data_IF_434624549821
#
_entry.id   IF_434624549821
#
_cell.length_a   1.000
_cell.length_b   1.000
_cell.length_c   1.000
_cell.angle_alpha   90.00
_cell.angle_beta   90.00
_cell.angle_gamma   90.00
#
_symmetry.space_group_name_H-M   'P 1'
#
loop_
_entity.id
_entity.type
_entity.pdbx_description
1 polymer ?
2 non-polymer ?
3 water ?
#
# COMPACT_ATOMS: atom_id res chain seq x y z
N UNK A 1 -23.49 -25.03 24.74
CA UNK A 1 -23.01 -23.69 24.28
C UNK A 1 -23.58 -23.40 22.93
N UNK A 2 -24.62 -24.07 22.49
CA UNK A 2 -24.66 -24.22 21.03
C UNK A 2 -24.45 -23.05 20.06
N UNK A 3 -25.26 -21.99 20.08
CA UNK A 3 -24.82 -20.83 19.29
C UNK A 3 -23.51 -20.11 19.86
N UNK A 4 -23.24 -20.21 21.18
CA UNK A 4 -21.93 -19.80 21.69
C UNK A 4 -20.76 -20.63 21.21
N UNK A 5 -20.94 -21.94 21.00
CA UNK A 5 -19.82 -22.68 20.49
C UNK A 5 -19.65 -22.55 18.97
N UNK A 6 -20.72 -22.34 18.22
CA UNK A 6 -20.62 -22.09 16.78
C UNK A 6 -19.86 -20.78 16.61
N UNK A 7 -20.24 -19.76 17.37
CA UNK A 7 -19.55 -18.48 17.35
C UNK A 7 -18.05 -18.54 17.73
N UNK A 8 -17.71 -19.29 18.76
CA UNK A 8 -16.34 -19.41 19.12
C UNK A 8 -15.52 -20.08 17.97
N UNK A 9 -16.12 -21.04 17.25
CA UNK A 9 -15.43 -21.69 16.12
C UNK A 9 -15.30 -20.68 14.97
N UNK A 10 -16.34 -19.90 14.70
CA UNK A 10 -16.27 -18.88 13.67
C UNK A 10 -15.13 -17.89 13.91
N UNK A 11 -14.96 -17.46 15.16
CA UNK A 11 -13.90 -16.51 15.47
C UNK A 11 -12.50 -17.14 15.33
N UNK A 12 -12.41 -18.43 15.63
CA UNK A 12 -11.10 -19.07 15.57
C UNK A 12 -10.67 -19.13 14.10
N UNK A 13 -11.62 -19.39 13.21
CA UNK A 13 -11.34 -19.51 11.79
C UNK A 13 -11.00 -18.13 11.25
N UNK A 14 -11.77 -17.12 11.65
CA UNK A 14 -11.49 -15.75 11.22
C UNK A 14 -10.11 -15.34 11.72
N UNK A 15 -9.71 -15.79 12.94
CA UNK A 15 -8.39 -15.41 13.50
C UNK A 15 -7.29 -16.02 12.65
N UNK A 16 -7.55 -17.23 12.15
CA UNK A 16 -6.55 -17.85 11.35
C UNK A 16 -6.42 -17.09 10.03
N UNK A 17 -7.55 -16.67 9.45
CA UNK A 17 -7.50 -15.99 8.18
C UNK A 17 -6.80 -14.68 8.25
N UNK A 18 -7.09 -13.87 9.27
CA UNK A 18 -6.56 -12.54 9.37
C UNK A 18 -5.04 -12.65 9.68
N UNK A 19 -4.67 -13.61 10.51
CA UNK A 19 -3.27 -13.87 10.81
C UNK A 19 -2.46 -14.29 9.57
N UNK A 20 -2.95 -15.25 8.78
CA UNK A 20 -2.34 -15.65 7.50
C UNK A 20 -2.25 -14.46 6.49
N UNK A 21 -3.33 -13.70 6.37
CA UNK A 21 -3.39 -12.54 5.52
C UNK A 21 -2.50 -11.37 5.96
N UNK A 22 -2.37 -11.16 7.27
CA UNK A 22 -1.44 -10.12 7.76
C UNK A 22 -0.03 -10.56 7.37
N UNK A 23 0.16 -11.85 7.36
CA UNK A 23 1.41 -12.44 7.02
C UNK A 23 1.81 -12.24 5.55
N UNK A 24 0.91 -12.59 4.65
CA UNK A 24 1.07 -12.34 3.22
C UNK A 24 1.41 -10.87 3.00
N UNK A 25 0.65 -10.00 3.67
CA UNK A 25 0.80 -8.59 3.45
C UNK A 25 2.19 -8.20 3.98
N UNK A 26 2.63 -8.75 5.12
CA UNK A 26 3.98 -8.45 5.60
C UNK A 26 5.11 -8.76 4.62
N UNK A 27 5.09 -9.97 4.06
CA UNK A 27 6.10 -10.35 3.11
C UNK A 27 6.04 -9.48 1.81
N UNK A 28 4.84 -9.07 1.38
CA UNK A 28 4.65 -8.23 0.22
C UNK A 28 5.29 -6.86 0.45
N UNK A 29 5.07 -6.29 1.64
CA UNK A 29 5.50 -4.91 1.93
C UNK A 29 7.00 -4.91 2.20
N UNK A 30 7.50 -5.97 2.83
CA UNK A 30 8.93 -6.05 3.04
C UNK A 30 9.66 -6.31 1.71
N UNK A 31 9.08 -7.11 0.80
CA UNK A 31 9.69 -7.31 -0.52
C UNK A 31 9.81 -5.95 -1.27
N UNK A 32 8.77 -5.14 -1.23
CA UNK A 32 8.76 -3.82 -1.90
C UNK A 32 9.79 -2.87 -1.27
N UNK A 33 9.84 -2.89 0.07
CA UNK A 33 10.81 -2.13 0.84
C UNK A 33 12.22 -2.47 0.44
N UNK A 34 12.57 -3.75 0.55
CA UNK A 34 13.90 -4.26 0.24
C UNK A 34 14.39 -3.94 -1.14
N UNK A 35 13.52 -4.11 -2.13
CA UNK A 35 13.83 -3.75 -3.50
C UNK A 35 14.02 -2.26 -3.81
N UNK A 36 13.15 -1.43 -3.28
CA UNK A 36 13.32 0.00 -3.41
C UNK A 36 14.61 0.44 -2.69
N UNK A 37 14.83 -0.05 -1.47
CA UNK A 37 16.09 0.24 -0.80
C UNK A 37 17.31 -0.22 -1.64
N UNK A 38 17.22 -1.38 -2.26
CA UNK A 38 18.38 -1.92 -3.01
C UNK A 38 18.61 -0.96 -4.20
N UNK A 39 17.53 -0.55 -4.88
CA UNK A 39 17.72 0.30 -6.05
C UNK A 39 18.29 1.68 -5.67
N UNK A 40 17.74 2.31 -4.61
CA UNK A 40 18.35 3.59 -4.19
C UNK A 40 19.81 3.44 -3.72
N UNK A 41 20.12 2.33 -3.09
CA UNK A 41 21.45 2.00 -2.65
C UNK A 41 22.38 1.90 -3.87
N UNK A 42 22.02 1.11 -4.90
CA UNK A 42 22.86 1.01 -6.12
C UNK A 42 23.11 2.38 -6.76
N UNK A 43 22.03 3.15 -6.97
CA UNK A 43 22.17 4.46 -7.57
C UNK A 43 23.07 5.33 -6.75
N UNK A 44 22.82 5.43 -5.45
CA UNK A 44 23.70 6.23 -4.62
C UNK A 44 25.20 5.87 -4.56
N UNK A 45 25.55 4.59 -4.56
CA UNK A 45 26.94 4.16 -4.34
C UNK A 45 27.68 3.86 -5.66
N UNK A 46 26.99 3.25 -6.63
CA UNK A 46 27.61 2.79 -7.85
C UNK A 46 27.35 3.59 -9.14
N UNK A 47 26.31 4.43 -9.18
CA UNK A 47 25.83 4.91 -10.46
C UNK A 47 26.67 5.99 -11.03
N UNK A 48 26.83 5.92 -12.33
CA UNK A 48 27.51 6.89 -13.18
C UNK A 48 26.55 8.10 -13.35
N UNK A 49 26.93 9.23 -12.76
CA UNK A 49 26.03 10.38 -12.79
C UNK A 49 25.76 10.99 -14.17
N UNK A 50 26.24 10.35 -15.24
CA UNK A 50 25.79 10.71 -16.57
C UNK A 50 25.33 9.51 -17.39
N UNK A 51 25.11 8.38 -16.74
CA UNK A 51 24.48 7.22 -17.36
C UNK A 51 23.10 7.29 -16.77
N UNK A 52 23.04 8.02 -15.67
CA UNK A 52 21.82 8.03 -14.96
C UNK A 52 20.90 9.10 -15.59
N UNK A 53 21.47 10.02 -16.37
CA UNK A 53 20.63 11.00 -17.08
C UNK A 53 20.20 10.45 -18.41
N UNK A 54 19.88 9.20 -18.47
CA UNK A 54 19.65 8.65 -19.75
C UNK A 54 18.30 7.95 -19.74
N UNK A 55 17.28 8.58 -20.36
CA UNK A 55 15.94 8.02 -20.21
C UNK A 55 15.79 6.61 -20.81
N UNK A 56 16.49 6.31 -21.92
CA UNK A 56 16.39 4.95 -22.50
C UNK A 56 16.96 3.92 -21.51
N UNK A 57 18.09 4.25 -20.90
CA UNK A 57 18.64 3.36 -19.87
C UNK A 57 17.73 3.22 -18.63
N UNK A 58 17.20 4.30 -18.10
CA UNK A 58 16.31 4.18 -16.92
C UNK A 58 15.03 3.41 -17.26
N UNK A 59 14.55 3.61 -18.48
CA UNK A 59 13.36 2.89 -18.93
C UNK A 59 13.61 1.40 -19.01
N UNK A 60 14.74 1.04 -19.61
CA UNK A 60 15.18 -0.39 -19.56
C UNK A 60 15.30 -0.90 -18.13
N UNK A 61 16.11 -0.29 -17.28
CA UNK A 61 16.17 -0.72 -15.83
C UNK A 61 14.78 -0.97 -15.18
N UNK A 62 13.92 0.04 -15.26
CA UNK A 62 12.63 -0.03 -14.58
C UNK A 62 11.70 -1.04 -15.21
N UNK A 63 11.70 -1.17 -16.56
CA UNK A 63 10.89 -2.23 -17.21
C UNK A 63 11.24 -3.63 -16.75
N UNK A 64 12.54 -3.93 -16.79
CA UNK A 64 13.03 -5.25 -16.36
C UNK A 64 12.67 -5.55 -14.90
N UNK A 65 12.79 -4.52 -14.07
CA UNK A 65 12.47 -4.69 -12.64
C UNK A 65 10.99 -4.93 -12.42
N UNK A 66 10.12 -4.22 -13.13
CA UNK A 66 8.69 -4.49 -12.94
C UNK A 66 8.36 -5.86 -13.58
N UNK A 67 8.90 -6.08 -14.77
CA UNK A 67 8.70 -7.33 -15.47
C UNK A 67 9.13 -8.54 -14.61
N UNK A 68 10.24 -8.39 -13.90
CA UNK A 68 10.73 -9.47 -13.04
C UNK A 68 10.08 -9.60 -11.65
N UNK A 69 9.31 -8.60 -11.21
CA UNK A 69 8.60 -8.68 -9.93
C UNK A 69 7.12 -8.53 -10.12
N UNK A 70 6.42 -9.65 -10.31
CA UNK A 70 4.98 -9.64 -10.68
C UNK A 70 4.10 -8.86 -9.70
N UNK A 71 4.45 -8.83 -8.40
CA UNK A 71 3.61 -8.11 -7.41
C UNK A 71 3.67 -6.61 -7.48
N UNK A 72 4.72 -6.03 -8.12
CA UNK A 72 4.85 -4.55 -8.19
C UNK A 72 4.01 -3.98 -9.33
N UNK A 73 3.32 -2.88 -9.09
CA UNK A 73 2.55 -2.27 -10.13
C UNK A 73 3.44 -1.35 -10.99
N UNK A 74 4.33 -0.62 -10.34
CA UNK A 74 5.08 0.41 -11.03
C UNK A 74 6.31 0.84 -10.23
N UNK A 75 7.26 1.48 -10.90
CA UNK A 75 8.43 1.99 -10.17
C UNK A 75 8.94 3.28 -10.79
N UNK A 76 9.35 4.24 -9.98
CA UNK A 76 9.84 5.50 -10.55
C UNK A 76 11.27 5.81 -10.08
N UNK A 77 11.99 6.60 -10.89
CA UNK A 77 13.23 7.21 -10.46
C UNK A 77 13.10 8.71 -10.68
N UNK A 78 12.97 9.47 -9.59
CA UNK A 78 12.52 10.85 -9.64
C UNK A 78 13.62 11.76 -9.05
N UNK A 79 14.07 12.79 -9.79
CA UNK A 79 15.24 13.61 -9.34
C UNK A 79 14.79 14.97 -8.79
N UNK A 80 15.55 15.53 -7.85
CA UNK A 80 15.33 16.92 -7.43
C UNK A 80 15.28 17.87 -8.64
N UNK A 81 14.50 18.96 -8.55
CA UNK A 81 14.44 19.98 -9.61
C UNK A 81 15.86 20.44 -10.01
N UNK A 82 16.21 20.37 -11.30
CA UNK A 82 17.48 20.96 -11.78
C UNK A 82 18.76 20.20 -11.46
N UNK A 83 18.60 18.93 -11.09
CA UNK A 83 19.73 18.02 -10.95
C UNK A 83 20.56 18.06 -12.22
N UNK A 84 19.91 18.02 -13.37
CA UNK A 84 20.61 17.98 -14.66
C UNK A 84 20.31 19.24 -15.51
N UNK A 85 21.23 19.61 -16.44
CA UNK A 85 21.07 20.86 -17.23
C UNK A 85 19.88 20.74 -18.19
N UNK A 86 19.14 21.83 -18.40
CA UNK A 86 18.03 21.85 -19.39
C UNK A 86 16.80 20.97 -19.07
N UNK A 87 16.76 20.46 -17.85
CA UNK A 87 15.59 19.76 -17.30
C UNK A 87 15.26 20.24 -15.88
N UNK A 88 14.04 20.68 -15.65
CA UNK A 88 13.70 20.98 -14.31
C UNK A 88 13.32 19.67 -13.56
N UNK A 89 12.29 19.00 -14.09
CA UNK A 89 11.65 17.84 -13.48
C UNK A 89 12.06 16.67 -14.33
N UNK A 90 12.42 15.57 -13.71
CA UNK A 90 12.74 14.39 -14.50
C UNK A 90 12.40 13.18 -13.67
N UNK A 91 11.49 12.35 -14.16
CA UNK A 91 11.09 11.20 -13.40
C UNK A 91 10.57 10.05 -14.24
N UNK A 92 11.50 9.37 -14.92
CA UNK A 92 11.13 8.11 -15.59
C UNK A 92 10.30 7.19 -14.69
N UNK A 93 9.32 6.52 -15.25
CA UNK A 93 8.40 5.70 -14.48
C UNK A 93 7.83 4.62 -15.38
N UNK A 94 7.88 3.36 -14.97
CA UNK A 94 7.25 2.27 -15.73
C UNK A 94 6.15 1.59 -14.88
N UNK A 95 5.03 1.19 -15.49
CA UNK A 95 3.93 0.58 -14.72
C UNK A 95 3.29 -0.51 -15.58
N UNK A 96 2.65 -1.49 -14.93
CA UNK A 96 1.98 -2.56 -15.71
C UNK A 96 0.55 -2.16 -16.15
N UNK A 97 0.29 -2.27 -17.44
CA UNK A 97 -1.04 -1.93 -18.01
C UNK A 97 -1.62 -3.32 -18.22
N UNK A 98 -2.87 -3.44 -18.63
CA UNK A 98 -3.36 -4.77 -18.81
C UNK A 98 -2.69 -5.48 -19.97
N UNK A 99 -1.79 -4.83 -20.70
CA UNK A 99 -1.31 -5.50 -21.94
C UNK A 99 0.22 -5.42 -22.14
N UNK A 100 0.88 -4.74 -21.22
CA UNK A 100 2.27 -4.43 -21.38
C UNK A 100 2.75 -3.65 -20.18
N UNK A 101 3.70 -2.77 -20.49
CA UNK A 101 4.37 -1.94 -19.55
C UNK A 101 4.43 -0.63 -20.25
N UNK A 102 3.90 0.39 -19.58
CA UNK A 102 3.83 1.72 -20.14
C UNK A 102 4.94 2.48 -19.52
N UNK A 103 5.43 3.49 -20.21
CA UNK A 103 6.46 4.32 -19.69
C UNK A 103 6.06 5.81 -19.83
N UNK A 104 6.40 6.64 -18.84
CA UNK A 104 6.36 8.08 -19.07
C UNK A 104 7.36 8.72 -18.16
N UNK A 105 7.89 9.84 -18.60
CA UNK A 105 8.58 10.71 -17.74
C UNK A 105 7.53 11.55 -16.98
N UNK A 106 7.32 11.23 -15.70
CA UNK A 106 6.27 11.92 -14.94
C UNK A 106 6.53 13.46 -14.93
N UNK A 107 7.78 13.88 -14.97
CA UNK A 107 8.07 15.29 -14.82
C UNK A 107 7.80 16.06 -16.13
N UNK A 108 7.60 15.36 -17.24
CA UNK A 108 7.34 16.00 -18.54
C UNK A 108 5.88 15.82 -18.89
N UNK A 109 5.35 14.62 -18.66
CA UNK A 109 4.04 14.29 -19.17
C UNK A 109 3.07 13.82 -18.12
N UNK A 110 3.45 13.91 -16.83
CA UNK A 110 2.59 13.33 -15.83
C UNK A 110 2.12 14.38 -14.83
N UNK A 111 3.05 14.88 -14.03
CA UNK A 111 2.66 15.90 -13.08
C UNK A 111 3.88 16.42 -12.39
N UNK A 112 3.72 17.56 -11.75
CA UNK A 112 4.84 18.17 -11.04
C UNK A 112 4.91 17.48 -9.70
N UNK A 113 5.76 16.45 -9.62
CA UNK A 113 5.80 15.58 -8.45
C UNK A 113 6.27 16.36 -7.21
N UNK A 114 6.86 17.56 -7.44
CA UNK A 114 7.40 18.35 -6.34
C UNK A 114 6.47 19.44 -5.79
N UNK A 115 5.23 19.58 -6.27
CA UNK A 115 4.40 20.75 -5.94
C UNK A 115 3.68 20.69 -4.56
N UNK A 116 3.93 19.63 -3.80
CA UNK A 116 3.32 19.46 -2.49
C UNK A 116 2.13 18.54 -2.43
N UNK A 117 1.62 18.10 -3.59
CA UNK A 117 0.44 17.28 -3.59
C UNK A 117 0.81 15.85 -3.59
N UNK A 118 2.10 15.56 -3.63
CA UNK A 118 2.54 14.20 -3.82
C UNK A 118 3.39 13.71 -2.62
N UNK A 119 2.72 13.01 -1.67
CA UNK A 119 3.37 12.39 -0.49
C UNK A 119 4.65 11.70 -0.85
N UNK A 120 4.54 10.85 -1.88
CA UNK A 120 5.67 10.00 -2.23
C UNK A 120 6.97 10.71 -2.55
N UNK A 121 6.86 11.97 -2.98
CA UNK A 121 8.01 12.84 -3.21
C UNK A 121 8.27 13.68 -1.94
N UNK A 122 7.30 14.46 -1.50
CA UNK A 122 7.50 15.47 -0.46
C UNK A 122 8.02 14.84 0.83
N UNK A 123 7.36 13.78 1.31
CA UNK A 123 7.75 13.22 2.61
C UNK A 123 9.19 12.69 2.58
N UNK A 124 9.54 12.12 1.43
CA UNK A 124 10.53 11.03 1.27
C UNK A 124 11.94 11.50 0.78
N UNK A 125 12.01 12.69 0.17
CA UNK A 125 13.30 13.21 -0.37
C UNK A 125 14.43 13.34 0.74
N UNK A 126 14.05 13.44 2.02
CA UNK A 126 15.10 13.09 2.99
C UNK A 126 14.76 12.27 4.26
N UNK A 127 13.92 11.24 4.16
CA UNK A 127 13.79 10.32 5.29
C UNK A 127 15.00 9.40 5.37
N UNK A 128 15.44 8.99 4.18
CA UNK A 128 16.69 8.32 3.96
C UNK A 128 16.40 6.89 4.18
N UNK A 129 15.69 6.63 5.25
CA UNK A 129 15.31 5.31 5.57
C UNK A 129 14.26 4.76 4.60
N UNK A 130 13.53 5.63 3.91
CA UNK A 130 12.34 5.12 3.20
C UNK A 130 11.01 5.38 3.90
N UNK A 131 9.96 5.45 3.11
CA UNK A 131 8.71 6.02 3.56
C UNK A 131 7.53 5.40 2.77
N UNK A 132 6.44 4.91 3.40
CA UNK A 132 5.22 4.57 2.67
C UNK A 132 4.30 5.75 2.53
N UNK A 133 3.70 6.00 1.37
CA UNK A 133 2.70 7.08 1.28
C UNK A 133 1.32 6.57 1.77
N UNK A 134 0.39 7.50 2.02
CA UNK A 134 -1.00 7.13 2.23
C UNK A 134 -1.54 6.64 0.84
N UNK A 135 -2.72 6.07 0.85
CA UNK A 135 -3.38 5.65 -0.40
C UNK A 135 -3.74 6.86 -1.26
N UNK A 136 -3.44 6.77 -2.57
CA UNK A 136 -3.79 7.88 -3.44
C UNK A 136 -4.11 7.36 -4.82
N UNK A 137 -4.75 8.22 -5.59
CA UNK A 137 -5.06 7.88 -6.94
C UNK A 137 -3.94 8.50 -7.79
N UNK A 138 -3.24 7.70 -8.58
CA UNK A 138 -2.04 8.22 -9.26
C UNK A 138 -2.32 8.92 -10.59
N UNK A 139 -3.13 9.99 -10.56
CA UNK A 139 -3.73 10.57 -11.74
C UNK A 139 -2.69 11.16 -12.63
N UNK A 140 -2.66 10.72 -13.89
CA UNK A 140 -1.69 11.36 -14.79
C UNK A 140 -0.49 10.44 -14.95
N UNK A 141 -0.44 9.38 -14.18
CA UNK A 141 0.71 8.50 -14.30
C UNK A 141 0.16 7.14 -14.24
N UNK A 142 0.23 6.49 -13.09
CA UNK A 142 -0.26 5.13 -12.97
C UNK A 142 -1.76 5.11 -13.21
N UNK A 143 -2.47 6.19 -12.86
CA UNK A 143 -3.93 6.22 -13.01
C UNK A 143 -4.67 5.09 -12.31
N UNK A 144 -4.14 4.61 -11.19
CA UNK A 144 -4.89 3.74 -10.37
C UNK A 144 -4.66 4.10 -8.90
N UNK A 145 -5.44 3.47 -8.02
CA UNK A 145 -5.33 3.65 -6.58
C UNK A 145 -4.17 2.77 -6.07
N UNK A 146 -3.28 3.35 -5.26
CA UNK A 146 -2.09 2.60 -4.88
C UNK A 146 -1.57 3.21 -3.59
N UNK A 147 -0.60 2.53 -3.00
CA UNK A 147 0.34 3.13 -2.04
C UNK A 147 1.74 2.97 -2.61
N UNK A 148 2.62 3.87 -2.23
CA UNK A 148 3.96 3.78 -2.73
C UNK A 148 5.06 3.85 -1.64
N UNK A 149 6.15 3.11 -1.86
CA UNK A 149 7.31 3.11 -0.97
C UNK A 149 8.45 3.79 -1.74
N UNK A 150 8.98 4.84 -1.13
CA UNK A 150 9.96 5.73 -1.76
C UNK A 150 11.19 5.76 -0.86
N UNK A 151 12.36 5.72 -1.50
CA UNK A 151 13.62 5.84 -0.78
C UNK A 151 14.61 6.80 -1.46
N UNK A 152 15.05 7.86 -0.75
CA UNK A 152 16.07 8.87 -1.18
C UNK A 152 17.32 8.19 -1.64
N UNK A 153 18.05 8.77 -2.59
CA UNK A 153 19.43 8.29 -2.93
C UNK A 153 20.44 9.46 -3.03
N UNK A 154 21.74 9.18 -2.89
CA UNK A 154 22.83 10.19 -2.80
C UNK A 154 23.65 9.99 -1.50
N UNK A 155 24.09 11.08 -0.86
CA UNK A 155 24.77 11.09 0.47
C UNK A 155 24.55 12.45 1.14
N UNK A 156 24.66 12.53 2.48
CA UNK A 156 24.69 13.84 3.24
C UNK A 156 25.33 15.08 2.61
N UNK A 157 24.82 16.26 2.96
CA UNK A 157 23.54 16.32 3.64
C UNK A 157 22.31 16.31 2.71
N UNK A 158 22.49 16.42 1.40
CA UNK A 158 21.33 16.42 0.47
C UNK A 158 21.45 15.32 -0.59
N UNK A 159 20.47 14.39 -0.53
CA UNK A 159 20.24 13.40 -1.60
C UNK A 159 19.72 14.07 -2.90
N UNK A 160 19.87 13.41 -4.06
CA UNK A 160 19.38 14.02 -5.30
C UNK A 160 18.10 13.44 -5.92
N UNK A 161 17.46 12.47 -5.26
CA UNK A 161 16.15 11.98 -5.64
C UNK A 161 15.56 10.84 -4.83
N UNK A 162 14.49 10.23 -5.32
CA UNK A 162 13.99 8.95 -4.74
C UNK A 162 13.72 7.90 -5.84
N UNK A 163 13.80 6.62 -5.51
CA UNK A 163 13.23 5.58 -6.35
C UNK A 163 12.01 5.02 -5.57
N UNK A 164 11.08 4.39 -6.27
CA UNK A 164 9.80 4.09 -5.64
C UNK A 164 9.38 2.73 -6.06
N UNK A 165 8.46 2.14 -5.35
CA UNK A 165 7.74 0.96 -5.87
C UNK A 165 6.26 1.30 -5.54
N UNK A 166 5.37 1.08 -6.52
CA UNK A 166 3.93 1.23 -6.35
C UNK A 166 3.28 -0.15 -6.23
N UNK A 167 2.32 -0.24 -5.29
CA UNK A 167 1.52 -1.43 -5.17
C UNK A 167 0.07 -1.06 -5.46
N UNK A 168 -0.54 -1.69 -6.47
CA UNK A 168 -1.92 -1.33 -6.87
C UNK A 168 -2.89 -1.85 -5.80
N UNK A 169 -3.79 -1.00 -5.28
CA UNK A 169 -4.65 -1.53 -4.23
C UNK A 169 -5.59 -2.59 -4.72
N UNK A 170 -6.07 -2.48 -5.96
CA UNK A 170 -7.00 -3.54 -6.46
C UNK A 170 -6.42 -4.94 -6.34
N UNK A 171 -5.10 -5.05 -6.26
CA UNK A 171 -4.51 -6.40 -6.17
C UNK A 171 -4.37 -6.99 -4.77
N UNK A 172 -4.46 -6.15 -3.73
CA UNK A 172 -4.19 -6.64 -2.38
C UNK A 172 -5.01 -7.85 -1.99
N UNK A 173 -6.31 -7.89 -2.30
CA UNK A 173 -7.13 -9.06 -1.87
C UNK A 173 -6.63 -10.39 -2.39
N UNK A 174 -6.34 -10.45 -3.69
CA UNK A 174 -5.70 -11.62 -4.21
C UNK A 174 -4.30 -11.88 -3.61
N UNK A 175 -3.47 -10.83 -3.45
CA UNK A 175 -2.15 -11.10 -2.94
C UNK A 175 -2.25 -11.60 -1.48
N UNK A 176 -3.31 -11.17 -0.77
CA UNK A 176 -3.58 -11.51 0.64
C UNK A 176 -4.44 -12.76 0.79
N UNK A 177 -5.19 -13.12 -0.25
CA UNK A 177 -5.91 -14.40 -0.28
C UNK A 177 -7.26 -14.28 0.45
N UNK A 178 -7.94 -13.14 0.27
CA UNK A 178 -9.14 -12.76 0.94
C UNK A 178 -10.02 -12.08 -0.13
N UNK A 179 -11.32 -12.39 -0.11
CA UNK A 179 -12.23 -11.82 -1.07
C UNK A 179 -12.27 -10.31 -0.84
N UNK A 180 -12.29 -9.50 -1.91
CA UNK A 180 -12.29 -8.06 -1.67
C UNK A 180 -13.33 -7.57 -0.64
N UNK A 181 -14.57 -8.08 -0.68
CA UNK A 181 -15.60 -7.54 0.22
C UNK A 181 -15.34 -7.91 1.70
N UNK A 182 -14.45 -8.87 1.96
CA UNK A 182 -14.13 -9.18 3.33
C UNK A 182 -12.84 -8.51 3.93
N UNK A 183 -12.22 -7.54 3.24
CA UNK A 183 -10.87 -7.14 3.63
C UNK A 183 -10.87 -5.68 3.94
N UNK A 184 -10.30 -5.32 5.10
CA UNK A 184 -9.91 -3.95 5.28
C UNK A 184 -8.43 -3.96 5.72
N UNK A 185 -7.66 -3.00 5.25
CA UNK A 185 -6.28 -2.82 5.71
C UNK A 185 -6.19 -1.39 6.23
N UNK A 186 -5.60 -1.24 7.40
CA UNK A 186 -5.47 0.06 8.02
C UNK A 186 -3.97 0.27 8.24
N UNK A 187 -3.46 1.47 8.10
CA UNK A 187 -2.11 1.74 8.47
C UNK A 187 -1.99 1.78 10.04
N UNK A 188 -0.83 2.17 10.55
CA UNK A 188 -0.56 2.14 11.98
C UNK A 188 -1.34 3.24 12.69
N UNK A 189 -1.84 4.22 11.95
CA UNK A 189 -2.59 5.28 12.59
C UNK A 189 -4.05 4.95 12.47
N UNK A 190 -4.38 3.81 11.87
CA UNK A 190 -5.79 3.51 11.73
C UNK A 190 -6.42 4.11 10.50
N UNK A 191 -5.65 4.68 9.58
CA UNK A 191 -6.28 5.20 8.40
C UNK A 191 -6.41 4.14 7.29
N UNK A 192 -7.44 4.26 6.45
CA UNK A 192 -7.77 3.24 5.47
C UNK A 192 -6.68 3.09 4.42
N UNK A 193 -6.15 1.88 4.27
CA UNK A 193 -5.28 1.58 3.14
C UNK A 193 -6.15 0.88 2.11
N UNK A 194 -6.90 -0.12 2.52
CA UNK A 194 -7.75 -0.89 1.60
C UNK A 194 -9.17 -1.01 2.14
N UNK A 195 -10.16 -0.74 1.28
CA UNK A 195 -11.60 -1.01 1.47
C UNK A 195 -12.18 -1.30 0.08
N UNK A 196 -13.11 -2.25 0.00
CA UNK A 196 -13.88 -2.50 -1.24
C UNK A 196 -14.34 -1.23 -1.93
N UNK A 197 -14.97 -0.33 -1.17
CA UNK A 197 -15.41 0.94 -1.71
C UNK A 197 -14.27 1.96 -1.82
N UNK A 198 -13.95 2.33 -3.06
CA UNK A 198 -12.85 3.25 -3.38
C UNK A 198 -13.05 4.70 -2.92
N UNK A 199 -14.29 5.20 -2.90
CA UNK A 199 -14.47 6.53 -2.31
C UNK A 199 -14.30 6.52 -0.78
N UNK A 200 -14.46 5.38 -0.12
CA UNK A 200 -14.05 5.33 1.27
C UNK A 200 -12.50 5.49 1.44
N UNK A 201 -11.70 4.76 0.68
CA UNK A 201 -10.25 4.90 0.78
C UNK A 201 -9.80 6.34 0.62
N UNK A 202 -10.46 7.07 -0.26
CA UNK A 202 -10.04 8.40 -0.52
C UNK A 202 -10.84 9.44 0.29
N UNK A 203 -11.40 9.02 1.44
CA UNK A 203 -12.03 9.95 2.41
C UNK A 203 -13.48 10.33 2.07
N UNK A 208 -15.97 7.07 8.11
CA UNK A 208 -16.46 6.91 6.77
C UNK A 208 -16.88 5.48 6.57
N UNK A 209 -16.24 4.56 7.25
CA UNK A 209 -16.58 3.19 6.91
C UNK A 209 -17.17 2.48 8.10
N UNK A 210 -16.92 3.02 9.26
CA UNK A 210 -17.48 2.45 10.47
C UNK A 210 -18.12 3.57 11.25
N UNK A 211 -19.38 3.40 11.58
CA UNK A 211 -20.04 4.36 12.43
C UNK A 211 -19.68 4.08 13.92
N UNK A 212 -18.84 4.92 14.50
CA UNK A 212 -18.42 4.70 15.89
C UNK A 212 -19.43 5.26 16.90
N UNK A 213 -20.38 6.03 16.41
CA UNK A 213 -21.42 6.55 17.26
C UNK A 213 -22.47 5.46 17.56
N UNK A 214 -22.23 4.23 17.09
CA UNK A 214 -23.21 3.15 17.27
C UNK A 214 -22.82 2.21 18.40
N UNK A 215 -23.70 2.06 19.39
CA UNK A 215 -23.38 1.30 20.62
C UNK A 215 -22.74 -0.06 20.33
N UNK A 216 -23.23 -0.73 19.30
CA UNK A 216 -22.72 -2.01 18.88
C UNK A 216 -21.27 -2.00 18.41
N UNK A 217 -20.76 -0.84 18.00
CA UNK A 217 -19.39 -0.82 17.43
C UNK A 217 -18.30 -0.51 18.39
N UNK A 218 -18.68 -0.25 19.64
CA UNK A 218 -17.71 0.22 20.61
C UNK A 218 -16.53 -0.71 20.75
N UNK A 219 -16.79 -2.01 20.97
CA UNK A 219 -15.67 -2.94 21.19
C UNK A 219 -14.80 -3.05 19.93
N UNK A 220 -15.42 -3.01 18.76
CA UNK A 220 -14.63 -3.04 17.52
C UNK A 220 -13.79 -1.74 17.48
N UNK A 221 -14.40 -0.60 17.74
CA UNK A 221 -13.64 0.67 17.70
C UNK A 221 -12.48 0.75 18.74
N UNK A 222 -12.64 0.14 19.91
CA UNK A 222 -11.55 0.14 20.92
C UNK A 222 -10.39 -0.70 20.48
N UNK A 223 -10.74 -1.88 19.99
CA UNK A 223 -9.79 -2.77 19.33
C UNK A 223 -8.94 -2.00 18.29
N UNK A 224 -9.62 -1.29 17.40
CA UNK A 224 -8.90 -0.50 16.39
C UNK A 224 -8.02 0.57 17.05
N UNK A 225 -8.58 1.41 17.93
CA UNK A 225 -7.81 2.45 18.69
C UNK A 225 -6.65 1.97 19.55
N UNK A 226 -6.80 0.85 20.20
CA UNK A 226 -5.72 0.32 21.02
C UNK A 226 -4.61 -0.23 20.15
N UNK A 227 -4.86 -0.39 18.84
CA UNK A 227 -3.84 -0.98 17.98
C UNK A 227 -3.48 -2.39 18.42
N UNK A 228 -4.48 -3.19 18.78
CA UNK A 228 -4.24 -4.56 19.21
C UNK A 228 -4.82 -5.55 18.18
N UNK A 229 -4.23 -6.74 18.05
CA UNK A 229 -4.87 -7.90 17.41
C UNK A 229 -6.14 -8.30 18.22
N UNK A 230 -7.23 -8.71 17.57
CA UNK A 230 -8.40 -9.16 18.31
C UNK A 230 -9.61 -9.49 17.45
N UNK A 231 -10.69 -9.94 18.09
CA UNK A 231 -11.91 -10.34 17.39
C UNK A 231 -13.05 -9.47 17.94
N UNK A 232 -14.05 -9.14 17.14
CA UNK A 232 -15.17 -8.40 17.63
C UNK A 232 -16.18 -8.34 16.51
N UNK A 233 -17.45 -8.13 16.83
CA UNK A 233 -18.38 -7.84 15.78
C UNK A 233 -18.65 -6.35 15.67
N UNK A 234 -19.51 -6.04 14.69
CA UNK A 234 -19.85 -4.68 14.37
C UNK A 234 -20.96 -4.66 13.34
N UNK A 235 -21.64 -3.51 13.22
CA UNK A 235 -22.62 -3.26 12.14
C UNK A 235 -22.12 -2.20 11.12
N UNK A 236 -22.52 -2.36 9.86
CA UNK A 236 -22.23 -1.33 8.86
C UNK A 236 -23.44 -0.41 8.79
N UNK A 237 -23.41 0.54 7.83
CA UNK A 237 -24.52 1.50 7.65
C UNK A 237 -25.91 0.88 7.35
N UNK A 238 -25.95 -0.25 6.64
CA UNK A 238 -27.25 -0.86 6.33
C UNK A 238 -27.73 -1.70 7.48
N UNK A 239 -26.92 -1.74 8.54
CA UNK A 239 -27.27 -2.50 9.73
C UNK A 239 -27.00 -3.99 9.60
N UNK A 240 -26.09 -4.37 8.69
CA UNK A 240 -25.64 -5.75 8.67
C UNK A 240 -24.56 -5.99 9.75
N UNK A 241 -24.75 -7.04 10.56
CA UNK A 241 -23.75 -7.44 11.57
C UNK A 241 -22.64 -8.32 10.97
N UNK A 242 -21.39 -7.96 11.24
CA UNK A 242 -20.23 -8.75 10.82
C UNK A 242 -19.55 -9.33 12.04
N UNK A 243 -18.94 -10.50 11.90
CA UNK A 243 -17.91 -10.91 12.81
C UNK A 243 -16.57 -10.57 12.15
N UNK A 244 -15.62 -10.05 12.93
CA UNK A 244 -14.36 -9.51 12.35
C UNK A 244 -13.18 -9.94 13.18
N UNK A 245 -12.05 -10.06 12.54
CA UNK A 245 -10.84 -10.40 13.20
C UNK A 245 -9.76 -9.47 12.68
N UNK A 246 -9.01 -8.87 13.60
CA UNK A 246 -8.00 -7.88 13.32
C UNK A 246 -6.69 -8.54 13.62
N UNK A 247 -5.72 -8.45 12.70
CA UNK A 247 -4.38 -8.95 12.95
C UNK A 247 -3.41 -7.83 12.64
N UNK A 248 -2.33 -7.80 13.39
CA UNK A 248 -1.31 -6.79 13.20
C UNK A 248 -0.18 -7.22 12.22
N UNK A 249 0.29 -6.28 11.41
CA UNK A 249 1.52 -6.51 10.64
C UNK A 249 2.78 -6.15 11.47
N UNK A 250 3.69 -7.10 11.63
CA UNK A 250 4.86 -6.90 12.48
C UNK A 250 5.68 -5.67 12.02
N UNK A 251 6.07 -4.80 12.96
CA UNK A 251 6.99 -3.66 12.70
C UNK A 251 6.28 -2.43 12.15
N UNK A 252 5.56 -2.62 11.03
CA UNK A 252 4.79 -1.53 10.47
C UNK A 252 3.57 -1.22 11.31
N UNK A 253 2.96 -2.25 11.87
CA UNK A 253 1.82 -2.10 12.77
C UNK A 253 0.63 -1.67 11.95
N UNK A 254 0.68 -1.90 10.65
CA UNK A 254 -0.55 -1.90 9.92
C UNK A 254 -1.40 -3.06 10.45
N UNK A 255 -2.73 -2.93 10.23
CA UNK A 255 -3.74 -3.94 10.53
C UNK A 255 -4.45 -4.56 9.31
N UNK A 256 -4.73 -5.86 9.38
CA UNK A 256 -5.54 -6.48 8.39
C UNK A 256 -6.76 -6.85 9.14
N UNK A 257 -7.92 -6.50 8.60
CA UNK A 257 -9.19 -6.88 9.19
C UNK A 257 -9.94 -7.82 8.24
N UNK A 258 -10.28 -9.01 8.72
CA UNK A 258 -11.16 -9.92 7.96
C UNK A 258 -12.55 -9.93 8.63
N UNK A 259 -13.59 -9.70 7.86
CA UNK A 259 -14.93 -9.56 8.39
C UNK A 259 -15.86 -10.23 7.39
N UNK A 260 -16.82 -11.00 7.89
CA UNK A 260 -17.84 -11.64 7.02
C UNK A 260 -19.22 -11.44 7.67
N UNK A 261 -20.24 -11.17 6.86
CA UNK A 261 -21.54 -10.98 7.55
C UNK A 261 -21.89 -12.19 8.39
N UNK A 262 -22.43 -11.95 9.59
CA UNK A 262 -22.77 -13.03 10.48
C UNK A 262 -23.78 -14.06 9.89
N UNK A 263 -24.83 -13.60 9.20
CA UNK A 263 -25.85 -14.51 8.60
C UNK A 263 -25.17 -15.58 7.78
N UNK A 264 -24.25 -15.09 6.94
CA UNK A 264 -23.48 -15.90 6.01
C UNK A 264 -22.52 -16.81 6.75
N UNK A 265 -21.83 -16.30 7.77
CA UNK A 265 -20.92 -17.22 8.48
C UNK A 265 -21.73 -18.36 9.12
N UNK A 266 -22.84 -18.01 9.82
CA UNK A 266 -23.74 -19.07 10.40
C UNK A 266 -24.33 -20.00 9.32
N UNK A 267 -24.88 -19.45 8.24
CA UNK A 267 -25.40 -20.35 7.17
C UNK A 267 -24.40 -21.47 6.73
N UNK A 268 -23.12 -21.15 6.39
CA UNK A 268 -22.16 -22.22 5.99
C UNK A 268 -21.95 -23.22 7.08
N UNK A 269 -21.31 -22.80 8.17
CA UNK A 269 -21.15 -23.71 9.31
C UNK A 269 -22.51 -24.39 9.53
X LIG B 1 5.33 7.18 -7.97
X LIG B 1 5.95 5.89 -7.79
X LIG B 1 4.27 7.18 -9.06
X LIG B 1 3.11 6.43 -8.61
#
# INVERSE_FOLDING_TARGET
>A
ENYLSIEKRLYENLAQESSHSASRLQFLLEHAQANTQGLSDFIGLLADKDDINNPEKLKTVLTNRIQRNPDFFGSAIAFKPNTFPNKKLFSPYVYRSGSGFNYLDIGADGYDYTDGNWDWWSKAINQVGGYWSKAYFDEGAGNVLMITYAVPFGVQPDYFGVTTVDLALDRLPEQLGIAPSRLVVLDDQGRLIFHSDKEKVLAASSSGWLDKQNIKNIAFATLLNDGQAGQASFVDDKGTVYLASVAEVAKLKWRVVVMVPKHELFASLLDDIA
>B hetero
1 EDO C1 O1 C2 O2
#
